data_IF_261269325766
#
_entry.id   IF_261269325766
#
_cell.length_a   1.000
_cell.length_b   1.000
_cell.length_c   1.000
_cell.angle_alpha   90.00
_cell.angle_beta   90.00
_cell.angle_gamma   90.00
#
_symmetry.space_group_name_H-M   'P 1'
#
loop_
_entity.id
_entity.type
_entity.pdbx_description
1 polymer ?
#
# COMPACT_ATOMS: atom_id res chain seq x y z
N UNK A 1 -37.25 -42.88 6.43
CA UNK A 1 -36.11 -41.65 6.16
C UNK A 1 -36.06 -41.17 7.22
N UNK A 2 -35.57 -40.48 7.90
CA UNK A 2 -35.61 -39.44 9.36
C UNK A 2 -35.16 -37.96 8.48
N UNK A 3 -35.98 -37.13 8.54
CA UNK A 3 -35.84 -35.98 8.25
C UNK A 3 -35.01 -35.46 8.83
N UNK A 4 -33.98 -35.29 8.32
CA UNK A 4 -32.49 -34.24 9.21
C UNK A 4 -33.14 -33.14 9.87
N UNK A 5 -31.98 -33.26 11.03
CA UNK A 5 -32.57 -32.60 12.52
C UNK A 5 -32.47 -30.96 11.81
N UNK A 6 -33.51 -30.08 11.61
CA UNK A 6 -33.14 -28.61 11.22
C UNK A 6 -32.37 -27.90 12.11
N UNK A 7 -31.24 -27.30 11.52
CA UNK A 7 -30.24 -26.61 12.29
C UNK A 7 -31.07 -25.21 13.24
N UNK A 8 -30.25 -25.23 14.31
CA UNK A 8 -30.85 -24.26 15.67
C UNK A 8 -30.97 -22.52 14.63
N UNK A 9 -31.67 -21.80 15.04
CA UNK A 9 -31.09 -20.42 14.79
C UNK A 9 -29.91 -20.03 15.05
N UNK A 10 -29.35 -20.35 16.44
CA UNK A 10 -27.93 -20.22 17.10
C UNK A 10 -27.09 -20.67 16.32
N UNK A 11 -27.12 -22.01 15.63
CA UNK A 11 -26.45 -22.57 14.63
C UNK A 11 -26.00 -21.55 13.24
N UNK A 12 -27.05 -21.21 13.00
CA UNK A 12 -26.91 -20.08 11.72
C UNK A 12 -26.02 -18.70 12.03
N UNK A 13 -26.76 -18.27 13.36
CA UNK A 13 -25.84 -17.07 13.32
C UNK A 13 -24.48 -17.48 13.70
N UNK A 14 -23.94 -18.40 14.39
CA UNK A 14 -22.49 -18.95 14.88
C UNK A 14 -21.70 -18.94 13.34
N UNK A 15 -22.49 -20.02 12.44
CA UNK A 15 -22.18 -19.98 11.18
C UNK A 15 -21.60 -18.27 10.06
N UNK A 16 -22.62 -17.60 10.28
CA UNK A 16 -22.69 -16.32 9.66
C UNK A 16 -21.71 -15.47 10.60
N UNK A 17 -21.32 -15.66 11.32
CA UNK A 17 -20.34 -15.01 12.27
C UNK A 17 -19.02 -15.04 11.69
N UNK A 18 -18.58 -16.51 11.74
CA UNK A 18 -17.22 -17.18 11.40
C UNK A 18 -17.01 -17.23 9.95
N UNK A 19 -18.68 -16.99 9.13
CA UNK A 19 -17.96 -16.08 7.85
C UNK A 19 -17.39 -14.44 7.83
N UNK A 20 -18.46 -13.89 8.64
CA UNK A 20 -18.24 -12.53 8.53
C UNK A 20 -16.65 -11.84 8.96
N UNK A 21 -16.33 -13.15 9.98
CA UNK A 21 -14.81 -12.96 11.01
C UNK A 21 -13.89 -13.17 9.70
N UNK A 22 -14.12 -14.77 8.91
CA UNK A 22 -12.99 -14.92 7.89
C UNK A 22 -13.15 -13.85 6.58
N UNK A 23 -13.82 -13.49 6.13
CA UNK A 23 -14.19 -12.04 5.68
C UNK A 23 -13.26 -10.98 5.76
N UNK A 24 -13.70 -10.33 7.17
CA UNK A 24 -12.53 -9.45 8.12
C UNK A 24 -11.25 -9.93 8.04
N UNK A 25 -10.75 -10.91 7.98
CA UNK A 25 -8.89 -11.16 7.82
C UNK A 25 -8.63 -11.15 6.81
N UNK A 26 -9.56 -11.62 5.58
CA UNK A 26 -8.99 -11.49 4.50
C UNK A 26 -8.77 -10.19 4.22
N UNK A 27 -10.35 -9.20 4.50
CA UNK A 27 -9.87 -7.66 4.11
C UNK A 27 -8.83 -6.86 4.83
N UNK A 28 -8.59 -7.43 6.20
CA UNK A 28 -7.29 -7.23 6.55
C UNK A 28 -5.60 -7.23 5.96
N UNK A 29 -5.79 -8.54 5.53
CA UNK A 29 -4.45 -8.93 4.99
C UNK A 29 -4.65 -8.15 3.68
N UNK A 30 -5.78 -7.87 3.06
CA UNK A 30 -5.49 -7.12 1.56
C UNK A 30 -5.07 -5.86 1.99
N UNK A 31 -5.15 -5.03 3.09
CA UNK A 31 -5.48 -3.65 3.21
C UNK A 31 -3.70 -3.83 3.86
N UNK A 32 -3.47 -4.96 4.47
CA UNK A 32 -1.97 -4.91 4.21
C UNK A 32 -1.14 -4.88 2.96
N UNK A 33 -1.73 -5.82 2.41
CA UNK A 33 -0.63 -6.09 0.72
C UNK A 33 -0.70 -5.02 0.24
N UNK A 34 -1.83 -3.82 -0.13
CA UNK A 34 -2.04 -2.70 -0.25
C UNK A 34 -1.09 -1.49 0.23
N UNK A 35 -1.03 -1.47 1.35
CA UNK A 35 -0.20 -0.94 2.18
C UNK A 35 1.65 -0.61 1.60
N UNK A 36 1.39 -1.92 1.53
CA UNK A 36 3.13 -2.65 1.06
C UNK A 36 3.32 -2.09 0.07
N UNK A 37 2.68 -2.17 -1.35
CA UNK A 37 2.11 -1.39 -2.43
C UNK A 37 2.74 -0.33 -2.34
N UNK A 38 1.85 0.11 -2.12
CA UNK A 38 1.35 1.72 -1.83
C UNK A 38 3.11 2.17 -1.43
N UNK A 39 3.64 1.84 -0.38
CA UNK A 39 4.88 2.25 0.07
C UNK A 39 5.92 2.10 -0.97
N UNK A 40 5.94 1.06 -1.26
CA UNK A 40 7.20 0.62 -2.75
C UNK A 40 6.90 1.47 -3.20
N UNK A 41 5.64 1.81 -4.41
CA UNK A 41 5.55 2.97 -5.14
C UNK A 41 5.58 3.89 -4.88
N UNK A 42 5.84 4.62 -3.67
CA UNK A 42 6.30 5.97 -3.27
C UNK A 42 7.90 6.19 -3.05
N UNK A 43 8.05 5.00 -2.55
CA UNK A 43 9.64 4.95 -2.43
C UNK A 43 10.46 4.69 -3.93
N UNK A 44 10.02 4.27 -5.38
CA UNK A 44 10.29 4.31 -6.62
C UNK A 44 9.90 5.82 -7.45
N UNK A 45 9.27 6.40 -6.91
CA UNK A 45 8.79 7.87 -7.54
C UNK A 45 9.41 8.49 -6.88
N UNK A 46 9.91 8.28 -5.52
CA UNK A 46 10.89 9.80 -5.24
C UNK A 46 12.20 9.54 -5.41
N UNK A 47 12.72 8.13 -5.93
CA UNK A 47 14.04 7.72 -6.57
C UNK A 47 13.76 8.21 -7.99
N UNK A 48 12.62 8.05 -8.70
CA UNK A 48 12.52 8.73 -9.96
C UNK A 48 12.90 10.09 -10.20
N UNK A 49 12.14 10.70 -9.00
CA UNK A 49 12.07 12.14 -9.44
C UNK A 49 13.47 12.42 -8.65
N UNK A 50 14.32 11.67 -7.91
CA UNK A 50 15.71 12.51 -7.08
C UNK A 50 16.21 11.68 -8.53
N UNK A 51 16.50 10.85 -9.63
CA UNK A 51 17.52 10.41 -10.86
C UNK A 51 17.66 11.27 -11.92
N UNK A 52 15.95 11.84 -12.14
CA UNK A 52 15.20 12.83 -12.93
C UNK A 52 16.02 13.87 -12.61
N UNK A 53 16.43 14.95 -11.72
CA UNK A 53 16.56 15.94 -11.04
C UNK A 53 18.11 15.64 -10.79
N UNK A 54 18.70 14.82 -10.84
CA UNK A 54 20.25 14.64 -10.66
C UNK A 54 20.97 14.37 -12.49
N UNK A 55 20.09 13.64 -13.13
CA UNK A 55 20.36 14.27 -14.78
C UNK A 55 20.01 15.40 -15.23
N UNK A 56 19.08 16.10 -15.25
CA UNK A 56 18.83 17.89 -15.20
C UNK A 56 20.06 18.38 -15.16
N UNK A 57 20.92 18.35 -13.76
CA UNK A 57 21.41 18.93 -13.38
C UNK A 57 22.86 18.98 -13.73
N UNK A 58 23.11 17.26 -14.45
CA UNK A 58 24.65 16.88 -14.89
C UNK A 58 24.13 17.62 -16.18
N UNK A 59 22.81 17.54 -16.87
CA UNK A 59 22.50 18.20 -18.17
C UNK A 59 22.66 19.73 -18.46
N UNK A 60 22.20 20.49 -17.49
CA UNK A 60 22.40 22.04 -17.54
C UNK A 60 24.54 21.87 -17.23
N UNK A 61 24.89 21.11 -16.80
CA UNK A 61 26.61 21.11 -16.73
C UNK A 61 26.98 21.98 -15.35
N UNK A 62 26.52 22.12 -14.25
CA UNK A 62 26.03 22.18 -12.64
C UNK A 62 26.71 20.69 -12.07
N UNK A 63 27.36 21.41 -11.33
CA UNK A 63 27.63 20.87 -9.66
C UNK A 63 25.97 20.60 -9.32
N UNK A 64 25.72 19.74 -8.01
CA UNK A 64 24.93 19.36 -7.00
C UNK A 64 24.97 20.75 -6.24
N UNK A 65 26.12 21.18 -5.84
CA UNK A 65 27.13 22.21 -5.27
C UNK A 65 26.61 23.51 -5.81
N UNK A 66 27.07 23.94 -6.85
CA UNK A 66 26.83 24.75 -7.93
C UNK A 66 25.41 25.44 -7.76
N UNK A 67 24.41 24.33 -7.78
CA UNK A 67 22.83 24.39 -8.05
C UNK A 67 22.40 24.96 -6.66
N UNK A 68 23.09 24.32 -5.44
CA UNK A 68 22.38 24.65 -4.22
C UNK A 68 23.16 26.10 -3.61
N UNK A 69 24.33 26.41 -4.35
CA UNK A 69 24.32 27.72 -3.93
C UNK A 69 23.86 28.87 -4.62
N UNK A 70 22.97 28.45 -5.89
CA UNK A 70 22.44 29.54 -6.89
C UNK A 70 21.05 29.49 -6.03
N UNK A 71 20.62 28.78 -4.89
CA UNK A 71 19.38 28.73 -4.33
C UNK A 71 19.40 29.49 -2.80
N UNK A 72 20.45 29.33 -2.59
CA UNK A 72 21.03 29.78 -1.03
C UNK A 72 21.37 31.83 -1.74
N UNK A 73 21.85 31.73 -2.77
CA UNK A 73 22.08 33.04 -2.81
C UNK A 73 20.84 34.11 -3.76
N UNK A 74 19.69 33.81 -3.26
CA UNK A 74 18.11 33.87 -3.24
C UNK A 74 17.89 34.68 -2.44
#
# INVERSE_FOLDING_TARGET
MPRGKKRTALEIIEEQLSKVESDLEKAQAKVKELQAKKSKLEERKEKQELSELYARIKASGKSVDEVLQDFEDQ
#
